data_IF_357114313493
#
_entry.id   IF_357114313493
#
_cell.length_a   1.000
_cell.length_b   1.000
_cell.length_c   1.000
_cell.angle_alpha   90.00
_cell.angle_beta   90.00
_cell.angle_gamma   90.00
#
_symmetry.space_group_name_H-M   'P 1'
#
loop_
_entity.id
_entity.type
_entity.pdbx_description
1 polymer ?
#
# COMPACT_ATOMS: atom_id res chain seq x y z
N UNK A 1 14.45 8.14 3.59
CA UNK A 1 13.26 8.87 4.40
C UNK A 1 11.77 8.33 3.74
N UNK A 2 11.54 8.40 2.51
CA UNK A 2 10.80 7.36 1.60
C UNK A 2 9.61 6.24 2.21
N UNK A 3 10.09 5.50 2.46
CA UNK A 3 9.73 3.91 2.84
C UNK A 3 8.77 4.44 4.00
N UNK A 4 9.06 5.03 5.02
CA UNK A 4 7.77 5.60 6.04
C UNK A 4 7.03 6.14 5.72
N UNK A 5 7.17 7.11 4.83
CA UNK A 5 5.51 8.28 4.05
C UNK A 5 4.93 6.78 3.47
N UNK A 6 5.26 5.63 2.72
CA UNK A 6 4.58 4.90 2.19
C UNK A 6 3.81 3.62 3.23
N UNK A 7 4.77 3.60 3.75
CA UNK A 7 4.30 2.71 5.19
C UNK A 7 2.71 2.91 5.70
N UNK A 8 3.57 4.47 6.31
CA UNK A 8 1.99 5.16 6.77
C UNK A 8 0.93 5.10 5.74
N UNK A 9 0.88 5.45 4.49
CA UNK A 9 -0.43 5.49 4.00
C UNK A 9 -0.86 4.54 3.72
N UNK A 10 -0.64 2.93 3.47
CA UNK A 10 -0.79 1.84 3.94
C UNK A 10 -1.56 1.06 4.53
N UNK A 11 -1.39 1.63 6.40
CA UNK A 11 -1.45 1.63 7.17
C UNK A 11 -2.16 2.27 7.42
N UNK A 12 -2.23 3.66 7.08
CA UNK A 12 -4.22 4.21 7.31
C UNK A 12 -5.05 3.30 6.44
N UNK A 13 -5.20 3.41 4.91
CA UNK A 13 -5.74 2.74 4.11
C UNK A 13 -6.14 1.04 5.11
N UNK A 14 -5.30 0.65 5.57
CA UNK A 14 -5.64 -0.64 6.39
C UNK A 14 -6.49 -0.45 7.71
N UNK A 15 -6.67 0.22 8.22
CA UNK A 15 -7.38 0.82 9.56
C UNK A 15 -8.35 1.14 8.59
N UNK A 16 -9.02 2.27 7.60
CA UNK A 16 -10.26 2.24 7.33
C UNK A 16 -11.08 1.74 6.47
N UNK A 17 -10.05 0.42 5.62
CA UNK A 17 -10.87 -0.69 5.52
C UNK A 17 -10.81 -1.72 6.73
N UNK A 18 -10.60 -2.03 7.59
CA UNK A 18 -10.83 -2.83 8.57
C UNK A 18 -12.65 -2.19 9.38
N UNK A 19 -12.20 -0.20 9.58
CA UNK A 19 -13.16 -0.10 10.30
C UNK A 19 -14.38 -0.66 9.61
N UNK A 20 -14.38 -0.15 7.89
CA UNK A 20 -15.71 -0.39 6.79
C UNK A 20 -16.10 -1.82 7.13
N UNK A 21 -15.19 -2.35 6.98
CA UNK A 21 -15.71 -3.60 7.58
C UNK A 21 -16.23 -4.39 8.69
N UNK A 22 -15.52 -4.08 9.60
CA UNK A 22 -16.58 -3.69 10.71
C UNK A 22 -18.10 -2.98 10.99
N UNK A 23 -18.26 -1.96 10.23
CA UNK A 23 -19.38 -1.53 10.03
C UNK A 23 -20.25 -2.35 9.65
N UNK A 24 -19.70 -2.56 7.98
CA UNK A 24 -20.39 -3.18 7.01
C UNK A 24 -20.81 -4.31 6.41
N UNK A 25 -19.58 -5.01 7.07
CA UNK A 25 -19.23 -6.33 6.33
C UNK A 25 -18.34 -6.37 5.40
N UNK A 26 -17.26 -7.42 5.24
CA UNK A 26 -16.09 -7.32 3.78
C UNK A 26 -16.61 -7.38 2.86
N UNK A 27 -18.19 -7.42 2.39
CA UNK A 27 -18.52 -8.13 1.08
C UNK A 27 -19.14 -6.51 0.84
N UNK A 28 -18.67 -5.46 1.34
CA UNK A 28 -19.95 -4.21 1.17
C UNK A 28 -18.98 -3.28 -0.01
N UNK A 29 -19.43 -3.17 -0.91
CA UNK A 29 -19.21 -1.53 -2.28
C UNK A 29 -17.84 -0.83 -1.86
N UNK A 30 -17.88 -0.24 -0.17
CA UNK A 30 -17.40 0.75 0.11
C UNK A 30 -15.70 -0.19 0.21
N UNK A 31 -15.72 -1.77 1.41
CA UNK A 31 -14.75 -2.44 1.67
C UNK A 31 -14.13 -2.79 0.62
N UNK A 32 -14.82 -3.03 -1.11
CA UNK A 32 -14.33 -3.61 -1.65
C UNK A 32 -13.39 -2.10 -2.70
N UNK A 33 -14.22 -1.07 -2.49
CA UNK A 33 -13.73 0.11 -3.48
C UNK A 33 -12.10 0.66 -2.38
N UNK A 34 -11.91 0.58 -1.05
CA UNK A 34 -11.18 0.40 -0.42
C UNK A 34 -9.76 -0.49 -0.57
N UNK A 35 -10.07 -1.71 -0.68
CA UNK A 35 -9.31 -3.37 -0.40
C UNK A 35 -8.57 -2.70 -2.16
N UNK A 36 -9.25 -2.33 -3.40
CA UNK A 36 -8.50 -1.83 -4.24
C UNK A 36 -7.63 -0.69 -4.22
N UNK A 37 -7.96 0.30 -3.40
CA UNK A 37 -6.85 1.61 -2.98
C UNK A 37 -5.56 1.08 -2.32
N UNK A 38 -5.91 0.36 -1.66
CA UNK A 38 -4.82 -0.47 -0.56
C UNK A 38 -3.90 -1.51 -1.52
N UNK A 39 -4.56 -2.07 -2.19
CA UNK A 39 -3.46 -2.95 -3.33
C UNK A 39 -2.99 -2.17 -3.76
N UNK A 40 -3.27 -0.83 -4.09
CA UNK A 40 -2.52 0.37 -5.43
C UNK A 40 -1.71 0.86 -4.64
N UNK A 41 -1.39 1.00 -3.64
CA UNK A 41 -0.60 1.49 -2.73
C UNK A 41 0.52 0.74 -2.30
N UNK A 42 0.15 -0.78 -2.18
CA UNK A 42 1.03 -1.80 -1.80
C UNK A 42 1.70 -1.46 -3.25
N UNK A 43 1.23 -1.45 -4.06
CA UNK A 43 1.89 -2.04 -5.48
C UNK A 43 3.00 -0.44 -5.60
N UNK A 44 2.39 0.35 -5.39
CA UNK A 44 3.18 1.57 -5.44
C UNK A 44 4.69 1.44 -4.31
N UNK A 45 4.33 1.17 -3.47
CA UNK A 45 5.28 0.83 -2.24
C UNK A 45 6.53 -0.10 -2.82
N UNK A 46 6.19 -1.25 -3.38
CA UNK A 46 6.40 -2.23 -4.13
C UNK A 46 7.55 -2.23 -5.23
N UNK A 47 6.66 -1.01 -6.27
CA UNK A 47 7.46 -0.63 -7.26
C UNK A 47 8.88 0.68 -6.63
N UNK A 48 8.58 1.67 -6.14
CA UNK A 48 9.35 2.05 -5.27
C UNK A 48 10.85 0.93 -4.72
N UNK A 49 10.68 0.44 -4.17
CA UNK A 49 11.64 -0.47 -3.39
C UNK A 49 12.38 -1.09 -4.31
N UNK A 50 12.02 -1.64 -5.34
CA UNK A 50 12.20 -2.12 -6.55
C UNK A 50 13.32 -1.74 -7.45
N UNK A 51 12.51 0.01 -7.31
CA UNK A 51 13.61 1.08 -8.15
C UNK A 51 14.86 1.28 -7.86
N UNK A 52 14.95 1.35 -6.33
CA UNK A 52 15.41 1.24 -5.39
C UNK A 52 17.09 0.26 -5.29
N UNK A 53 16.87 -0.92 -5.65
CA UNK A 53 17.35 -2.11 -5.77
C UNK A 53 17.98 -1.72 -7.03
N UNK A 54 17.34 -1.60 -8.22
CA UNK A 54 18.23 -1.48 -9.57
C UNK A 54 19.48 -0.58 -9.24
N UNK A 55 19.11 0.49 -8.87
CA UNK A 55 20.06 1.43 -8.64
C UNK A 55 21.33 1.21 -7.95
N UNK A 56 21.00 0.11 -7.05
CA UNK A 56 22.21 -0.38 -6.02
C UNK A 56 23.01 -1.08 -6.91
N UNK A 57 22.80 -1.86 -7.92
CA UNK A 57 23.25 -3.06 -8.60
C UNK A 57 24.36 -2.17 -9.54
N UNK A 58 23.50 -1.13 -10.92
CA UNK A 58 24.39 -0.33 -11.56
C UNK A 58 25.92 0.63 -10.52
N UNK A 59 25.70 0.58 -9.63
CA UNK A 59 26.69 1.52 -8.86
C UNK A 59 28.19 0.66 -8.90
N UNK A 60 28.13 -1.17 -9.12
CA UNK A 60 29.03 -1.90 -8.71
C UNK A 60 29.87 -2.67 -10.24
N UNK A 61 29.50 -2.06 -11.13
CA UNK A 61 30.10 -2.19 -12.22
C UNK A 61 30.49 -1.19 -13.38
#
# INVERSE_FOLDING_TARGET
MGDKQHQARIEQARKEMHTLALEHGIRHPQVLRQSVKLDALINEYIDSQAADEEKLLESDS
#
